data_IF_056979726415
#
_entry.id   IF_056979726415
#
_cell.length_a   1.000
_cell.length_b   1.000
_cell.length_c   1.000
_cell.angle_alpha   90.00
_cell.angle_beta   90.00
_cell.angle_gamma   90.00
#
_symmetry.space_group_name_H-M   'P 1'
#
loop_
_entity.id
_entity.type
_entity.pdbx_description
1 polymer ?
#
# COMPACT_ATOMS: atom_id res chain seq x y z
N UNK A 1 3.69 -3.56 -9.92
CA UNK A 1 4.99 -3.09 -11.05
C UNK A 1 5.71 -1.79 -10.68
N UNK A 2 5.25 -1.23 -9.95
CA UNK A 2 6.00 0.33 -9.39
C UNK A 2 6.95 -0.01 -8.56
N UNK A 3 7.21 -1.17 -8.08
CA UNK A 3 8.69 -1.01 -7.13
C UNK A 3 9.61 -1.52 -7.59
N UNK A 4 9.28 -2.35 -9.12
CA UNK A 4 10.58 -2.85 -10.22
C UNK A 4 10.81 -1.53 -10.94
N UNK A 5 10.52 -0.21 -11.38
CA UNK A 5 10.38 0.67 -11.90
C UNK A 5 11.01 1.59 -11.05
N UNK A 6 10.93 1.47 -9.56
CA UNK A 6 11.75 2.38 -8.34
C UNK A 6 13.14 1.67 -8.56
N UNK A 7 13.11 0.14 -7.78
CA UNK A 7 14.18 0.06 -7.95
C UNK A 7 15.66 -0.17 -9.28
N UNK A 8 14.73 0.28 -10.29
CA UNK A 8 15.62 0.85 -11.10
C UNK A 8 16.16 1.92 -11.50
N UNK A 9 15.51 2.88 -10.15
CA UNK A 9 15.71 4.17 -10.96
C UNK A 9 16.78 4.61 -9.10
N UNK A 10 16.54 3.49 -8.07
CA UNK A 10 17.55 3.60 -6.82
C UNK A 10 18.95 3.23 -6.92
N UNK A 11 18.89 2.09 -7.73
CA UNK A 11 19.78 0.99 -7.55
C UNK A 11 19.83 0.11 -6.64
N UNK A 12 18.89 0.30 -6.15
CA UNK A 12 18.19 -0.73 -5.04
C UNK A 12 17.50 -2.37 -4.96
N UNK A 13 17.96 -3.18 -5.58
CA UNK A 13 16.47 -3.91 -6.35
C UNK A 13 16.26 -4.75 -4.85
N UNK A 14 16.35 -5.16 -4.37
CA UNK A 14 16.29 -6.52 -3.56
C UNK A 14 15.54 -5.88 -2.39
N UNK A 15 15.65 -4.62 -1.89
CA UNK A 15 14.66 -3.84 -0.55
C UNK A 15 13.47 -3.67 -1.11
N UNK A 16 13.87 -2.56 -2.12
CA UNK A 16 12.63 -2.09 -2.75
C UNK A 16 11.55 -2.87 -3.65
N UNK A 17 12.05 -4.41 -3.99
CA UNK A 17 11.37 -5.14 -4.26
C UNK A 17 10.10 -5.87 -3.34
N UNK A 18 11.05 -6.35 -2.12
CA UNK A 18 10.27 -6.84 -0.90
C UNK A 18 9.10 -6.03 -0.59
N UNK A 19 9.49 -4.69 -0.43
CA UNK A 19 8.85 -3.82 0.05
C UNK A 19 7.52 -3.79 -1.17
N UNK A 20 7.66 -3.99 -2.08
CA UNK A 20 6.82 -3.54 -3.18
C UNK A 20 5.64 -5.18 -3.71
N UNK A 21 6.16 -6.83 -3.28
CA UNK A 21 5.88 -7.62 -3.14
C UNK A 21 4.72 -7.80 -1.81
N UNK A 22 5.31 -7.28 -0.79
CA UNK A 22 4.51 -7.00 0.53
C UNK A 22 3.81 -6.04 0.38
N UNK A 23 3.32 -5.21 -0.22
CA UNK A 23 1.79 -4.47 -0.46
C UNK A 23 1.32 -5.06 -1.47
N UNK A 24 1.45 -5.47 -2.94
CA UNK A 24 0.82 -6.32 -3.50
C UNK A 24 0.39 -7.30 -2.50
N UNK A 25 0.86 -8.16 -1.64
CA UNK A 25 0.38 -8.89 -1.15
C UNK A 25 -0.74 -8.69 -0.39
N UNK A 26 -0.45 -7.70 0.69
CA UNK A 26 -1.23 -7.11 2.06
C UNK A 26 -2.46 -6.37 1.29
N UNK A 27 -2.30 -6.61 0.12
CA UNK A 27 -4.32 -5.64 -0.42
C UNK A 27 -4.52 -6.28 -1.65
N UNK A 28 -4.21 -8.00 -1.91
CA UNK A 28 -4.27 -8.35 -2.92
C UNK A 28 -6.10 -8.44 -2.93
N UNK A 29 -6.97 -8.52 -1.39
CA UNK A 29 -8.15 -8.58 -1.52
C UNK A 29 -8.90 -7.52 -1.69
N UNK A 30 -8.16 -6.33 -2.32
CA UNK A 30 -8.47 -4.96 -2.33
C UNK A 30 -8.88 -4.48 -3.89
N UNK A 31 -9.20 -5.78 -4.32
CA UNK A 31 -10.12 -5.36 -5.77
C UNK A 31 -11.02 -4.66 -5.99
N UNK A 32 -10.36 -3.34 -6.90
CA UNK A 32 -11.61 -2.13 -7.22
C UNK A 32 -12.90 -2.35 -7.94
N UNK A 33 -13.72 -2.88 -7.18
CA UNK A 33 -14.97 -3.28 -7.73
C UNK A 33 -16.23 -2.15 -7.40
N UNK A 34 -16.46 -1.74 -8.41
CA UNK A 34 -17.66 -0.46 -8.77
C UNK A 34 -17.70 0.87 -7.67
N UNK A 35 -17.66 1.27 -7.05
CA UNK A 35 -17.13 2.63 -6.41
C UNK A 35 -16.01 2.91 -5.22
N UNK A 36 -16.07 0.99 -4.92
CA UNK A 36 -14.58 0.79 -3.85
C UNK A 36 -13.40 1.23 -4.66
N UNK A 37 -12.64 2.45 -3.61
CA UNK A 37 -11.39 2.46 -4.28
C UNK A 37 -10.32 2.58 -3.39
N UNK A 38 -9.29 1.33 -3.82
CA UNK A 38 -8.67 0.85 -2.97
C UNK A 38 -7.38 1.33 -2.48
N UNK A 39 -6.88 1.14 -1.42
CA UNK A 39 -5.63 2.02 -0.37
C UNK A 39 -4.44 1.93 -1.71
N UNK A 40 -3.62 3.66 -1.89
CA UNK A 40 -2.91 4.23 -3.03
C UNK A 40 -1.51 2.86 -2.93
N UNK A 41 -1.18 2.19 -3.24
CA UNK A 41 -0.39 1.12 -3.61
C UNK A 41 1.16 1.29 -3.75
N UNK A 42 1.24 2.57 -4.89
CA UNK A 42 1.79 3.34 -5.56
C UNK A 42 2.53 4.47 -4.44
N UNK A 43 1.51 5.22 -3.64
CA UNK A 43 2.09 6.01 -2.64
C UNK A 43 2.85 5.29 -1.84
N UNK A 44 2.19 3.95 -1.07
CA UNK A 44 3.27 2.89 -0.28
C UNK A 44 4.53 2.70 -0.36
N UNK A 45 4.72 1.92 -1.62
CA UNK A 45 6.21 1.76 -2.32
C UNK A 45 7.02 3.28 -2.11
N UNK A 46 6.32 4.14 -3.26
CA UNK A 46 7.35 5.32 -3.26
C UNK A 46 7.84 5.97 -1.90
N UNK A 47 6.34 6.50 -0.91
CA UNK A 47 7.25 6.98 0.33
C UNK A 47 8.39 6.05 0.76
N UNK A 48 7.83 4.90 0.97
CA UNK A 48 9.20 3.65 1.52
C UNK A 48 10.32 3.78 1.31
N UNK A 49 10.25 3.62 -0.12
CA UNK A 49 11.33 3.67 -1.30
C UNK A 49 12.48 5.26 -0.83
N UNK A 50 11.59 6.13 -1.02
CA UNK A 50 12.49 7.47 -1.15
C UNK A 50 12.76 7.66 0.51
N UNK A 51 12.15 7.18 1.99
CA UNK A 51 12.20 7.92 2.89
C UNK A 51 13.58 6.83 3.10
N UNK A 52 13.65 5.47 2.60
CA UNK A 52 14.61 4.23 2.85
C UNK A 52 15.99 4.81 2.65
N UNK A 53 15.95 5.44 1.41
CA UNK A 53 16.99 5.86 0.68
C UNK A 53 17.61 7.34 0.82
N UNK A 54 16.56 8.27 2.01
CA UNK A 54 17.06 9.58 2.61
C UNK A 54 17.38 9.45 4.03
N UNK A 55 16.94 8.62 4.84
CA UNK A 55 17.04 7.97 6.22
C UNK A 55 18.70 6.91 6.56
N UNK A 56 18.82 6.20 5.28
CA UNK A 56 19.46 5.15 4.68
C UNK A 56 19.31 4.38 6.19
N UNK A 57 17.99 3.83 6.29
CA UNK A 57 18.05 2.16 6.99
C UNK A 57 18.36 1.14 6.76
N UNK A 58 19.77 0.53 7.65
CA UNK A 58 20.40 -1.04 7.30
C UNK A 58 19.13 -1.72 7.95
N UNK A 59 18.48 -1.40 8.85
CA UNK A 59 17.67 -2.94 8.91
C UNK A 59 16.16 -2.73 8.60
N UNK A 60 16.00 -4.35 8.61
CA UNK A 60 15.33 -4.87 8.46
C UNK A 60 13.90 -3.92 9.18
N UNK A 61 13.95 -4.17 10.57
CA UNK A 61 12.59 -3.91 11.34
C UNK A 61 12.47 -2.48 11.20
N UNK A 62 13.24 -1.44 11.00
CA UNK A 62 12.93 -0.02 10.59
C UNK A 62 12.40 0.15 9.69
N UNK A 63 12.84 -0.28 8.50
CA UNK A 63 12.34 -0.42 6.52
C UNK A 63 10.38 -1.01 7.12
N UNK A 64 10.30 -2.05 8.13
CA UNK A 64 8.97 -2.01 8.25
C UNK A 64 7.93 -1.50 9.39
N UNK A 65 8.62 -0.23 10.04
CA UNK A 65 7.82 0.23 10.94
C UNK A 65 7.43 1.43 10.01
N UNK A 66 8.32 1.44 8.80
CA UNK A 66 7.67 3.08 7.68
C UNK A 66 6.91 2.10 7.06
N UNK A 67 6.72 0.66 6.44
CA UNK A 67 6.31 0.52 5.80
C UNK A 67 4.73 0.76 6.47
N UNK A 68 4.70 -0.01 8.07
CA UNK A 68 3.11 0.22 8.83
C UNK A 68 2.51 1.72 8.68
N UNK A 69 3.77 2.71 9.09
CA UNK A 69 3.31 3.75 9.18
C UNK A 69 2.62 4.48 7.53
N UNK A 70 2.93 3.77 6.54
CA UNK A 70 2.59 4.32 5.09
C UNK A 70 0.56 3.93 4.75
N UNK A 71 0.40 2.96 5.99
CA UNK A 71 -0.60 1.91 5.64
C UNK A 71 -2.01 3.34 5.62
N UNK A 72 -1.66 3.72 6.88
CA UNK A 72 -2.66 5.13 7.15
C UNK A 72 -2.99 6.28 6.04
N UNK A 73 -1.76 6.59 5.48
CA UNK A 73 -1.71 7.31 4.30
C UNK A 73 -2.01 7.13 3.12
N UNK A 74 -1.49 5.58 2.82
CA UNK A 74 -2.76 5.24 1.75
C UNK A 74 -4.06 5.30 1.41
N UNK A 75 -4.72 4.97 2.93
CA UNK A 75 -6.10 5.32 3.34
C UNK A 75 -6.33 6.76 2.90
N UNK A 76 -5.63 7.53 3.39
CA UNK A 76 -5.94 8.95 3.54
C UNK A 76 -6.06 9.48 1.75
N UNK A 77 -5.43 8.80 1.53
CA UNK A 77 -4.84 9.67 -0.53
C UNK A 77 -6.14 8.72 -1.13
N UNK A 78 -6.49 7.85 -0.37
CA UNK A 78 -7.91 6.66 -1.45
C UNK A 78 -9.13 7.67 -1.09
N UNK A 79 -9.35 8.12 0.13
CA UNK A 79 -10.91 9.38 0.40
C UNK A 79 -10.23 10.59 -0.50
N UNK A 80 -9.24 11.20 -0.56
CA UNK A 80 -8.79 12.12 -1.46
C UNK A 80 -9.82 11.97 -2.68
N UNK A 81 -9.10 11.07 -3.34
CA UNK A 81 -8.87 10.39 -5.03
C UNK A 81 -10.58 10.54 -4.76
N UNK A 82 -11.39 9.58 -3.99
CA UNK A 82 -12.52 9.42 -3.78
C UNK A 82 -13.56 10.85 -3.89
N UNK A 83 -12.58 11.80 -3.24
CA UNK A 83 -13.80 12.69 -2.83
C UNK A 83 -13.62 13.76 -4.47
N UNK A 84 -12.46 13.52 -4.99
CA UNK A 84 -12.31 14.58 -6.36
C UNK A 84 -12.62 13.47 -7.24
N UNK A 85 -12.86 12.52 -7.60
CA UNK A 85 -14.01 11.33 -8.13
C UNK A 85 -15.45 11.97 -8.09
N UNK A 86 -15.86 12.03 -6.87
CA UNK A 86 -17.40 12.51 -6.62
C UNK A 86 -17.42 13.95 -7.42
N UNK A 87 -16.59 14.67 -7.32
CA UNK A 87 -16.51 16.10 -8.08
C UNK A 87 -16.41 16.16 -9.23
N UNK A 88 -15.75 14.89 -10.19
CA UNK A 88 -15.33 15.33 -11.32
C UNK A 88 -16.66 14.69 -11.69
N UNK A 89 -17.61 13.73 -11.29
CA UNK A 89 -18.40 12.97 -11.78
C UNK A 89 -19.79 14.03 -11.67
N UNK A 90 -19.79 15.00 -10.48
CA UNK A 90 -21.27 15.91 -10.97
C UNK A 90 -21.03 16.98 -11.84
N UNK A 91 -19.45 17.34 -12.50
CA UNK A 91 -19.13 17.69 -13.55
C UNK A 91 -19.57 17.37 -14.60
N UNK A 92 -19.79 15.69 -14.48
CA UNK A 92 -19.56 15.19 -15.81
C UNK A 92 -21.29 15.28 -16.26
N UNK A 93 -21.96 15.15 -15.18
CA UNK A 93 -23.63 15.24 -15.28
C UNK A 93 -24.14 16.12 -15.73
N UNK A 94 -23.30 17.42 -15.01
CA UNK A 94 -23.90 18.79 -15.86
C UNK A 94 -24.32 18.80 -17.23
N UNK A 95 -22.31 18.34 -17.48
CA UNK A 95 -22.53 18.22 -18.97
C UNK A 95 -23.19 17.43 -20.04
N UNK A 96 -23.38 16.37 -19.54
CA UNK A 96 -24.57 15.18 -20.10
C UNK A 96 -25.65 15.64 -20.22
N UNK A 97 -26.03 16.83 -19.32
CA UNK A 97 -27.06 17.70 -19.53
C UNK A 97 -27.26 18.91 -20.37
N UNK A 98 -26.14 19.21 -20.31
CA UNK A 98 -25.76 20.44 -21.22
C UNK A 98 -25.57 19.83 -23.06
N UNK A 99 -25.54 18.94 -23.04
CA UNK A 99 -25.15 18.14 -24.49
C UNK A 99 -25.96 17.74 -24.84
N UNK A 100 -27.41 17.88 -24.31
CA UNK A 100 -28.93 17.45 -24.68
C UNK A 100 -29.31 18.62 -25.16
N UNK A 101 -29.16 19.82 -24.41
CA UNK A 101 -29.52 21.28 -25.09
C UNK A 101 -28.81 21.46 -26.55
N UNK A 102 -29.55 22.08 -27.30
CA UNK A 102 -29.03 21.88 -28.84
C UNK A 102 -27.24 22.86 -28.67
N UNK A 103 -27.33 23.92 -28.36
CA UNK A 103 -26.41 25.54 -28.22
C UNK A 103 -25.42 24.67 -27.28
N UNK A 104 -24.80 24.34 -27.23
CA UNK A 104 -22.69 24.42 -25.94
C UNK A 104 -22.07 23.45 -27.44
N UNK A 105 -20.99 24.70 -27.29
CA UNK A 105 -19.47 24.66 -27.99
C UNK A 105 -18.77 23.87 -27.14
N UNK A 106 -19.56 22.26 -27.25
CA UNK A 106 -18.90 21.67 -26.41
C UNK A 106 -17.55 20.98 -27.07
N UNK A 107 -16.46 20.89 -26.09
CA UNK A 107 -14.90 20.31 -26.71
C UNK A 107 -14.72 19.26 -25.73
N UNK A 108 -14.87 17.87 -25.95
CA UNK A 108 -14.34 16.86 -24.74
C UNK A 108 -12.99 16.70 -24.90
N UNK A 109 -12.27 17.19 -25.80
CA UNK A 109 -10.59 16.41 -25.54
C UNK A 109 -10.13 17.75 -24.09
N UNK A 110 -10.52 19.05 -24.13
CA UNK A 110 -10.31 20.01 -23.42
C UNK A 110 -10.26 19.65 -21.96
N UNK A 111 -11.46 19.25 -21.94
CA UNK A 111 -12.35 18.43 -20.45
C UNK A 111 -11.44 17.11 -19.79
N UNK A 112 -11.24 16.28 -20.77
CA UNK A 112 -10.09 14.88 -20.60
C UNK A 112 -8.97 15.34 -19.70
N UNK A 113 -8.27 16.10 -21.07
CA UNK A 113 -7.18 17.20 -20.42
C UNK A 113 -6.93 17.71 -18.72
N UNK A 114 -8.48 18.53 -18.50
CA UNK A 114 -8.19 19.00 -17.46
C UNK A 114 -8.67 18.30 -16.31
N UNK A 115 -9.13 17.64 -16.46
CA UNK A 115 -9.72 16.07 -15.81
C UNK A 115 -8.58 15.39 -15.27
N UNK A 116 -7.79 14.56 -16.47
CA UNK A 116 -6.59 14.18 -16.01
C UNK A 116 -5.38 15.25 -15.44
N UNK A 117 -5.26 15.85 -15.68
CA UNK A 117 -4.25 16.90 -15.03
C UNK A 117 -4.68 17.55 -13.44
N UNK A 118 -5.54 18.00 -13.22
CA UNK A 118 -6.65 18.13 -12.09
C UNK A 118 -6.57 16.93 -11.01
N UNK A 119 -6.35 15.30 -11.65
CA UNK A 119 -6.53 14.32 -11.01
C UNK A 119 -4.98 14.55 -10.42
N UNK A 120 -4.23 14.18 -11.45
CA UNK A 120 -2.60 13.81 -11.29
C UNK A 120 -2.06 14.92 -10.33
N UNK A 121 -2.59 16.15 -10.36
CA UNK A 121 -1.93 17.27 -8.98
C UNK A 121 -2.73 17.18 -8.30
N UNK A 122 -3.54 17.18 -8.32
CA UNK A 122 -4.17 16.27 -6.72
C UNK A 122 -3.40 15.47 -6.47
N UNK A 123 -3.39 14.02 -6.90
CA UNK A 123 -2.66 12.86 -6.44
C UNK A 123 -1.31 13.18 -5.92
N UNK A 124 -0.78 13.89 -6.78
CA UNK A 124 0.94 14.47 -6.35
C UNK A 124 1.14 15.21 -5.53
N UNK A 125 -0.13 15.95 -5.45
CA UNK A 125 0.53 17.51 -3.63
C UNK A 125 0.44 16.47 -2.42
N UNK A 126 -0.89 15.65 -2.59
CA UNK A 126 -1.07 14.76 -1.81
C UNK A 126 -0.25 13.83 -1.07
N UNK A 127 0.25 13.24 -2.04
CA UNK A 127 1.68 12.45 -1.85
C UNK A 127 2.60 12.95 -1.62
N UNK A 128 3.49 14.16 -2.34
CA UNK A 128 4.43 14.80 -1.17
C UNK A 128 4.27 15.02 -0.13
N UNK A 129 2.99 16.34 0.65
CA UNK A 129 2.11 15.84 1.18
C UNK A 129 2.53 15.06 2.35
N UNK A 130 2.12 13.56 1.94
CA UNK A 130 2.06 12.59 2.73
C UNK A 130 3.25 12.41 2.94
N UNK A 131 4.48 12.56 2.29
CA UNK A 131 5.76 12.12 2.31
C UNK A 131 6.10 12.85 3.46
N UNK A 132 6.24 13.79 2.87
CA UNK A 132 6.43 15.29 3.98
C UNK A 132 5.93 14.69 5.46
N UNK A 133 4.78 14.52 5.66
CA UNK A 133 4.28 14.52 6.56
C UNK A 133 4.92 12.93 7.98
N UNK A 134 5.28 11.74 7.07
CA UNK A 134 6.06 10.82 6.86
C UNK A 134 7.53 10.56 7.70
N UNK A 135 7.69 11.60 6.44
CA UNK A 135 9.68 12.35 7.10
C UNK A 135 9.48 13.14 8.46
N UNK A 136 8.70 13.77 8.77
CA UNK A 136 8.39 14.07 10.42
C UNK A 136 7.93 13.80 11.20
N UNK A 137 7.33 12.52 11.54
CA UNK A 137 6.74 11.69 12.51
C UNK A 137 7.78 10.62 12.91
N UNK A 138 8.29 9.63 11.27
CA UNK A 138 9.51 8.47 11.91
C UNK A 138 10.35 8.82 12.65
N UNK A 139 11.34 10.15 12.81
CA UNK A 139 12.38 10.08 13.50
C UNK A 139 11.37 10.02 15.21
N UNK A 140 10.53 10.54 15.20
CA UNK A 140 9.65 10.25 16.49
C UNK A 140 9.09 9.08 17.03
N UNK A 141 8.82 8.43 16.18
CA UNK A 141 8.48 7.19 16.21
C UNK A 141 9.63 5.71 16.47
N UNK A 142 10.44 6.13 15.46
CA UNK A 142 11.58 5.56 15.73
C UNK A 142 12.50 5.36 16.84
N UNK A 143 12.37 6.19 17.97
CA UNK A 143 12.92 6.40 19.43
C UNK A 143 12.17 5.50 20.38
N UNK A 144 10.97 5.60 19.95
CA UNK A 144 10.09 4.89 20.53
C UNK A 144 9.78 3.55 20.72
N UNK A 145 10.48 2.67 19.75
CA UNK A 145 10.15 1.38 19.12
C UNK A 145 11.48 0.77 18.55
N UNK A 146 12.48 0.10 19.34
CA UNK A 146 13.23 -0.56 19.39
C UNK A 146 13.46 -1.72 18.72
N UNK A 147 13.01 -1.47 17.09
CA UNK A 147 12.73 -2.62 16.22
C UNK A 147 14.04 -3.08 15.52
N UNK A 148 15.32 -2.82 16.16
CA UNK A 148 16.40 -2.77 15.97
C UNK A 148 17.34 -4.08 15.19
N UNK A 149 16.78 -5.05 15.75
CA UNK A 149 17.20 -6.40 15.41
C UNK A 149 17.24 -7.92 15.13
N UNK A 150 15.86 -7.96 15.43
CA UNK A 150 15.10 -9.49 15.27
C UNK A 150 14.18 -9.64 14.06
N UNK A 151 14.08 -8.89 12.99
CA UNK A 151 12.87 -8.82 12.26
C UNK A 151 13.31 -9.28 11.03
N UNK A 152 13.55 -10.37 10.36
CA UNK A 152 13.62 -11.71 9.26
C UNK A 152 12.66 -10.72 7.82
N UNK A 153 13.41 -10.57 6.57
CA UNK A 153 11.69 -10.45 5.59
C UNK A 153 11.24 -11.67 5.20
N UNK A 154 11.46 -12.27 5.87
CA UNK A 154 10.97 -14.06 5.59
C UNK A 154 9.49 -13.99 6.55
N UNK A 155 9.68 -13.24 7.30
CA UNK A 155 8.73 -12.85 8.59
C UNK A 155 7.90 -11.83 8.51
N UNK A 156 8.21 -10.72 7.74
CA UNK A 156 7.01 -9.46 7.16
C UNK A 156 6.62 -10.33 5.95
N UNK A 157 7.16 -11.04 4.91
CA UNK A 157 6.50 -11.63 3.67
C UNK A 157 5.33 -12.83 4.23
N UNK A 158 5.64 -13.84 5.56
CA UNK A 158 4.71 -14.33 5.75
C UNK A 158 3.83 -13.63 6.75
N UNK A 159 3.98 -12.55 6.91
CA UNK A 159 2.49 -11.83 7.20
C UNK A 159 2.11 -11.23 7.04
N UNK A 160 2.29 -10.89 5.27
CA UNK A 160 1.34 -10.14 4.44
C UNK A 160 0.87 -11.28 3.70
N UNK A 161 1.80 -12.74 3.88
CA UNK A 161 0.85 -13.62 2.95
C UNK A 161 -0.04 -14.47 3.62
N UNK A 162 -1.12 -14.24 5.21
CA UNK A 162 -1.86 -13.89 5.86
C UNK A 162 -2.57 -13.93 5.14
N UNK A 163 -2.64 -12.01 4.94
CA UNK A 163 -3.67 -11.16 4.20
C UNK A 163 -4.15 -11.60 2.66
N UNK A 164 -3.20 -11.95 1.80
CA UNK A 164 -3.48 -12.48 0.37
C UNK A 164 -4.17 -13.76 0.39
N UNK A 165 -3.81 -14.74 1.87
CA UNK A 165 -4.89 -15.94 2.11
C UNK A 165 -6.44 -15.41 2.22
N UNK A 166 -6.19 -14.31 3.25
CA UNK A 166 -7.35 -13.72 3.21
C UNK A 166 -8.09 -13.63 2.62
N UNK A 167 -7.81 -12.98 1.39
CA UNK A 167 -8.12 -12.57 0.02
C UNK A 167 -8.77 -13.69 -0.64
N UNK A 168 -8.40 -14.42 -0.99
CA UNK A 168 -8.94 -15.55 -1.73
C UNK A 168 -10.35 -16.19 -0.75
N UNK A 169 -10.38 -15.97 -0.01
CA UNK A 169 -12.36 -16.14 0.48
C UNK A 169 -12.68 -17.52 0.36
N UNK A 170 -11.65 -18.48 0.51
CA UNK A 170 -11.53 -19.49 -0.35
C UNK A 170 -11.82 -20.46 1.75
N UNK A 171 -12.85 -20.39 1.87
CA UNK A 171 -12.71 -21.42 3.21
C UNK A 171 -12.13 -22.61 3.84
N UNK A 172 -11.67 -23.83 2.64
CA UNK A 172 -10.78 -24.89 2.34
C UNK A 172 -9.41 -23.97 2.96
N UNK A 173 -9.06 -22.96 2.47
CA UNK A 173 -7.50 -22.82 3.06
C UNK A 173 -7.75 -22.54 3.97
N UNK A 174 -8.27 -21.83 4.64
CA UNK A 174 -7.84 -21.21 6.06
C UNK A 174 -7.88 -22.18 6.85
N UNK A 175 -9.00 -23.63 6.42
CA UNK A 175 -9.27 -24.48 7.76
C UNK A 175 -7.47 -25.42 7.37
N UNK A 176 -7.34 -25.63 6.22
CA UNK A 176 -5.41 -26.42 6.29
C UNK A 176 -4.54 -25.33 6.44
N UNK A 177 -4.78 -24.42 6.97
CA UNK A 177 -3.46 -23.39 7.32
C UNK A 177 -3.80 -23.42 9.13
N UNK A 178 -4.89 -23.35 9.48
CA UNK A 178 -4.74 -23.40 11.03
C UNK A 178 -4.77 -25.22 11.57
N UNK A 179 -4.54 -26.06 10.31
CA UNK A 179 -4.50 -27.56 11.11
C UNK A 179 -2.87 -27.60 10.75
N UNK A 180 -2.29 -26.64 9.81
CA UNK A 180 -0.68 -27.02 9.66
C UNK A 180 -0.20 -25.98 10.89
N UNK A 181 -0.88 -24.99 10.98
CA UNK A 181 -0.44 -24.57 12.42
C UNK A 181 0.01 -25.15 13.66
N UNK A 182 -1.10 -25.73 14.09
CA UNK A 182 -1.39 -26.64 15.19
C UNK A 182 -0.56 -27.64 15.37
N UNK A 183 -0.56 -28.79 13.70
CA UNK A 183 0.52 -29.64 13.34
C UNK A 183 2.25 -29.30 13.64
N UNK A 184 2.46 -27.91 13.49
CA UNK A 184 4.06 -27.48 13.47
C UNK A 184 3.80 -27.08 14.96
N UNK A 185 2.84 -26.38 15.55
CA UNK A 185 2.96 -25.97 16.64
C UNK A 185 3.31 -27.16 17.83
N UNK A 186 2.39 -28.54 17.54
CA UNK A 186 2.31 -29.87 18.16
C UNK A 186 3.32 -30.46 18.10
N UNK A 187 4.08 -30.55 16.93
CA UNK A 187 5.78 -30.66 16.91
C UNK A 187 6.66 -29.87 17.15
N UNK A 188 6.39 -28.92 17.29
CA UNK A 188 7.70 -28.61 17.59
C UNK A 188 7.67 -28.37 19.83
N UNK A 189 6.35 -28.53 19.81
CA UNK A 189 6.04 -28.38 21.67
C UNK A 189 6.70 -30.13 22.08
N UNK A 190 6.36 -31.32 20.75
CA UNK A 190 6.66 -32.88 21.41
C UNK A 190 8.65 -32.47 21.08
N UNK A 191 9.13 -32.08 20.11
CA UNK A 191 10.62 -32.04 19.96
C UNK A 191 11.31 -31.29 21.30
N UNK A 192 10.54 -30.32 21.58
CA UNK A 192 11.07 -29.27 22.97
C UNK A 192 11.11 -30.70 24.17
N UNK A 193 9.88 -31.10 24.25
CA UNK A 193 9.60 -31.71 25.39
C UNK A 193 11.33 -32.98 26.03
N UNK A 194 11.40 -33.31 25.25
CA UNK A 194 13.07 -33.93 25.79
C UNK A 194 14.40 -32.92 26.68
N UNK A 195 14.44 -31.85 26.38
CA UNK A 195 14.99 -30.97 26.54
C UNK A 195 14.58 -30.04 28.31
N UNK A 196 13.87 -30.51 28.73
CA UNK A 196 12.94 -30.54 29.79
C UNK A 196 12.56 -31.02 30.82
N UNK A 197 12.96 -32.37 30.49
CA UNK A 197 12.94 -33.47 31.48
C UNK A 197 13.84 -34.20 31.75
#
# INVERSE_FOLDING_TARGET
MAGFFLALITGEVFPVLLIAVFFELLWLDLIPAGTFIPPNAIFCVTSVTLLYGHFQLEHTGQIFLLMLLSIPGAYILSRIEGWYRIRQNKKYNLILRQSRDRFSSYNPGKMIMQSLVGSFGVGLVTACLGIYFLAIVYPHLKDLFQFQREMDWSLILLAASFSALAGLRVKKAYTSLVVGMVLISAALAWMQWPVLA
#
